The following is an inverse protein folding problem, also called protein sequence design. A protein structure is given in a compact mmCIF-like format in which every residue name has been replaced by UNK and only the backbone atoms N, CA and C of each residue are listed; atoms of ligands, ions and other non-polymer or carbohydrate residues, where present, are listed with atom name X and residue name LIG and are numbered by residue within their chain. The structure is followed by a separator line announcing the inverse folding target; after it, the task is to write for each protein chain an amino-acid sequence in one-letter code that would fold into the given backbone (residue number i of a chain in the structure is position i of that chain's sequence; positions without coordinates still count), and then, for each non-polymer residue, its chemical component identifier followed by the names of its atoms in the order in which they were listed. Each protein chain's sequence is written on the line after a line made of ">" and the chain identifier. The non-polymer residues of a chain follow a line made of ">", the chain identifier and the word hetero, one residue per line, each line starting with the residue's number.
data_IF_519505977098
#
_entry.id   IF_519505977098
#
_cell.length_a   1.000
_cell.length_b   1.000
_cell.length_c   1.000
_cell.angle_alpha   90.00
_cell.angle_beta   90.00
_cell.angle_gamma   90.00
#
_symmetry.space_group_name_H-M   'P 1'
#
loop_
_entity.id
_entity.type
_entity.pdbx_description
1 polymer ?
#
# COMPACT_ATOMS: atom_id res chain seq x y z
N UNK A 1 -4.54 24.33 33.56
CA UNK A 1 -3.39 23.49 33.12
C UNK A 1 -3.80 23.09 31.89
N UNK A 2 -2.38 23.09 30.66
CA UNK A 2 -2.71 23.43 29.65
C UNK A 2 -2.62 21.72 29.03
N UNK A 3 -3.76 21.20 28.67
CA UNK A 3 -4.09 20.19 27.56
C UNK A 3 -2.90 20.01 26.10
N UNK A 4 -2.70 21.39 26.20
CA UNK A 4 -1.91 21.42 24.92
C UNK A 4 -0.23 21.11 25.47
N UNK A 5 0.25 20.28 24.46
CA UNK A 5 1.78 19.84 24.46
C UNK A 5 2.50 20.52 23.02
N UNK A 6 3.14 21.61 23.39
CA UNK A 6 4.49 21.84 22.31
C UNK A 6 5.40 20.55 21.57
N UNK A 7 5.82 20.83 20.07
CA UNK A 7 6.61 20.04 19.80
C UNK A 7 7.54 19.41 20.80
N UNK A 8 8.19 20.02 21.36
CA UNK A 8 9.12 19.34 21.84
C UNK A 8 8.58 19.05 23.20
N UNK A 9 7.99 19.43 23.98
CA UNK A 9 7.01 18.06 25.10
C UNK A 9 7.02 17.22 24.46
N UNK A 10 6.26 17.35 23.75
CA UNK A 10 5.48 16.06 22.83
C UNK A 10 6.78 14.99 22.32
N UNK A 11 8.02 15.41 22.29
CA UNK A 11 9.18 14.50 21.71
C UNK A 11 9.51 14.29 22.71
N UNK A 12 9.87 15.08 24.07
CA UNK A 12 10.07 14.21 25.44
C UNK A 12 9.34 13.04 26.09
N UNK A 13 8.07 13.30 25.54
CA UNK A 13 7.29 12.05 26.13
C UNK A 13 7.38 10.97 25.36
N UNK A 14 7.51 11.62 24.30
CA UNK A 14 8.04 10.29 22.89
C UNK A 14 9.30 9.53 23.53
N UNK A 15 9.89 10.12 23.57
CA UNK A 15 11.61 9.43 23.78
C UNK A 15 11.50 9.16 24.73
N UNK A 16 11.12 9.40 25.92
CA UNK A 16 11.07 8.81 27.53
C UNK A 16 10.42 7.65 27.72
N UNK A 17 9.28 7.47 26.47
CA UNK A 17 8.56 6.03 26.85
C UNK A 17 9.22 5.16 26.12
N UNK A 18 9.83 3.95 27.18
CA UNK A 18 10.53 2.67 26.60
C UNK A 18 10.49 1.81 27.74
N UNK A 19 8.23 1.53 28.09
CA UNK A 19 8.02 0.91 28.57
C UNK A 19 6.44 0.41 27.50
N UNK A 20 6.10 -1.21 27.58
CA UNK A 20 5.42 -1.50 27.00
C UNK A 20 4.44 -2.69 28.27
N UNK A 21 3.68 -2.24 28.49
CA UNK A 21 2.18 -2.89 29.36
C UNK A 21 1.29 -3.24 29.03
N UNK A 22 1.21 -3.67 27.82
CA UNK A 22 0.01 -4.26 26.83
C UNK A 22 0.32 -4.09 25.42
N UNK A 23 -0.58 -4.75 24.41
CA UNK A 23 -0.76 -4.82 23.04
C UNK A 23 -1.60 -3.58 22.28
N UNK A 24 -0.82 -3.29 21.57
CA UNK A 24 -1.34 -1.85 20.78
C UNK A 24 -2.16 -3.00 19.43
N UNK A 25 -3.64 -2.00 19.63
CA UNK A 25 -4.03 -3.19 18.40
C UNK A 25 -5.29 -1.69 17.67
N UNK A 26 -5.75 -1.77 16.45
CA UNK A 26 -6.74 -0.78 16.02
C UNK A 26 -6.42 0.68 15.77
N UNK A 27 -5.30 0.53 15.41
CA UNK A 27 -4.43 1.95 15.41
C UNK A 27 -5.17 2.68 14.25
N UNK A 28 -5.80 3.75 14.31
CA UNK A 28 -6.38 4.26 13.16
C UNK A 28 -6.02 5.69 13.27
N UNK A 29 -6.15 6.73 12.18
CA UNK A 29 -5.80 7.85 11.93
C UNK A 29 -7.60 8.48 11.88
N UNK A 30 -7.69 9.30 12.24
CA UNK A 30 -8.83 10.11 11.80
C UNK A 30 -9.20 11.74 12.31
N UNK A 31 -9.98 12.46 11.21
CA UNK A 31 -10.58 13.38 11.78
C UNK A 31 -10.99 13.56 13.31
N UNK A 32 -10.87 14.50 14.60
CA UNK A 32 -11.42 14.52 15.84
C UNK A 32 -11.89 15.79 15.94
N UNK A 33 -12.80 15.94 16.18
CA UNK A 33 -14.02 16.81 17.12
C UNK A 33 -13.32 17.13 18.69
N UNK A 34 -11.98 17.78 18.85
CA UNK A 34 -11.33 17.87 19.96
C UNK A 34 -11.74 18.77 20.65
N UNK A 35 -12.78 18.72 21.89
CA UNK A 35 -13.07 19.67 23.00
C UNK A 35 -11.91 19.54 24.32
N UNK A 36 -12.03 21.13 24.04
CA UNK A 36 -10.80 21.59 25.47
C UNK A 36 -11.58 21.28 26.76
N UNK A 37 -11.32 20.45 28.06
CA UNK A 37 -11.67 20.30 28.96
C UNK A 37 -11.67 21.83 30.09
N UNK A 38 -10.85 22.71 29.45
CA UNK A 38 -10.75 23.94 29.96
C UNK A 38 -11.88 24.80 30.35
N UNK A 39 -12.14 24.84 28.63
CA UNK A 39 -13.41 26.02 28.21
C UNK A 39 -14.51 25.66 27.58
N UNK A 40 -14.25 24.43 27.43
CA UNK A 40 -15.33 23.69 27.05
C UNK A 40 -15.62 23.99 25.10
N UNK A 41 -14.41 24.57 24.48
CA UNK A 41 -14.47 24.79 23.07
C UNK A 41 -14.44 23.61 22.22
N UNK A 42 -14.78 23.65 20.76
CA UNK A 42 -14.53 22.63 19.72
C UNK A 42 -13.85 22.96 19.11
N UNK A 43 -12.90 21.98 18.34
CA UNK A 43 -11.96 22.73 17.09
C UNK A 43 -11.99 21.34 16.59
N UNK A 44 -11.60 20.87 15.26
CA UNK A 44 -10.43 20.19 14.39
C UNK A 44 -9.72 19.40 15.03
N UNK A 45 -9.26 18.51 14.89
CA UNK A 45 -8.39 17.80 15.07
C UNK A 45 -7.55 16.88 14.29
N UNK A 46 -6.41 16.31 13.70
CA UNK A 46 -6.04 14.96 13.38
C UNK A 46 -5.97 14.20 14.42
N UNK A 47 -5.93 12.97 14.63
CA UNK A 47 -5.73 12.32 15.42
C UNK A 47 -5.15 10.88 14.89
N UNK A 48 -4.44 10.42 15.77
CA UNK A 48 -4.15 9.15 16.00
C UNK A 48 -5.11 8.36 16.80
N UNK A 49 -5.58 7.75 17.21
CA UNK A 49 -6.44 6.89 18.30
C UNK A 49 -6.61 5.64 18.14
N UNK A 50 -5.75 4.49 19.34
CA UNK A 50 -5.63 3.01 19.25
C UNK A 50 -6.40 2.46 20.64
N UNK A 51 -6.60 0.99 20.15
CA UNK A 51 -6.90 0.20 21.54
C UNK A 51 -5.56 0.00 22.27
N UNK A 52 -5.38 -0.60 23.39
CA UNK A 52 -4.14 -0.64 24.21
C UNK A 52 -5.02 -1.82 25.24
N UNK A 53 -4.56 -2.95 25.19
CA UNK A 53 -4.86 -4.43 25.87
C UNK A 53 -4.09 -4.61 26.92
N UNK A 54 -4.43 -4.02 28.01
CA UNK A 54 -3.47 -4.39 29.40
C UNK A 54 -4.45 -5.76 30.28
N UNK A 55 -3.28 -6.04 31.19
CA UNK A 55 -3.64 -6.93 31.82
C UNK A 55 -4.64 -6.81 32.98
N UNK A 56 -5.08 -5.23 33.36
CA UNK A 56 -5.66 -4.52 34.20
C UNK A 56 -6.96 -4.50 33.38
N UNK A 57 -7.11 -4.28 32.03
CA UNK A 57 -8.30 -3.74 31.14
C UNK A 57 -7.77 -3.19 29.49
N UNK A 58 -8.60 -2.82 28.79
CA UNK A 58 -8.62 -2.51 27.26
C UNK A 58 -9.21 -0.84 27.41
N UNK A 59 -8.18 -0.18 26.83
CA UNK A 59 -7.78 1.59 26.85
C UNK A 59 -7.75 1.77 25.55
N UNK A 60 -8.75 2.87 25.47
CA UNK A 60 -8.78 4.08 24.51
C UNK A 60 -8.06 4.84 24.29
N UNK A 61 -6.36 5.01 23.57
CA UNK A 61 -5.63 6.25 23.53
C UNK A 61 -5.35 6.74 22.08
N UNK A 62 -5.44 8.50 22.64
CA UNK A 62 -5.08 9.12 21.51
C UNK A 62 -3.51 9.86 21.75
N UNK A 63 -3.34 10.87 20.29
CA UNK A 63 -2.72 11.47 19.74
C UNK A 63 -3.12 12.10 19.05
N UNK A 64 -3.35 13.75 19.05
CA UNK A 64 -3.70 14.63 18.31
C UNK A 64 -2.99 15.83 17.78
N UNK A 65 -3.20 16.35 16.83
CA UNK A 65 -2.21 17.89 16.43
C UNK A 65 -3.63 18.44 15.97
N UNK A 66 -3.19 19.85 16.75
CA UNK A 66 -3.96 21.02 15.91
C UNK A 66 -3.70 22.61 16.27
N UNK A 67 -4.13 23.21 15.19
CA UNK A 67 -2.86 24.80 15.47
C UNK A 67 -4.23 25.53 16.55
N UNK A 68 -3.51 25.80 17.79
CA UNK A 68 -4.09 26.79 18.38
C UNK A 68 -3.65 28.35 18.55
N UNK A 69 -4.33 29.35 18.03
CA UNK A 69 -3.77 30.60 18.03
C UNK A 69 -2.74 30.56 16.66
N UNK A 70 -2.52 29.89 15.51
CA UNK A 70 -1.85 29.66 14.97
C UNK A 70 -0.31 29.24 15.25
N UNK A 71 -0.21 28.57 16.48
CA UNK A 71 0.94 27.32 17.24
C UNK A 71 0.04 25.94 16.87
N UNK A 72 1.71 25.12 16.83
CA UNK A 72 1.44 24.03 16.75
C UNK A 72 1.23 23.14 18.01
N UNK A 73 -0.06 22.15 17.99
CA UNK A 73 -0.71 21.86 19.05
C UNK A 73 -0.61 20.72 19.04
N UNK A 74 -0.41 19.47 20.32
CA UNK A 74 -0.31 18.56 20.26
C UNK A 74 -1.04 18.08 21.70
N UNK A 75 -1.76 17.07 21.54
CA UNK A 75 -2.79 16.34 22.83
C UNK A 75 -2.61 15.07 22.84
N UNK A 76 -2.45 14.86 24.23
CA UNK A 76 -2.42 12.65 24.52
C UNK A 76 -3.87 12.74 25.39
N UNK A 77 -4.44 11.59 25.24
CA UNK A 77 -5.59 11.15 26.37
C UNK A 77 -5.64 9.86 26.20
N UNK A 78 -6.11 9.25 27.46
CA UNK A 78 -6.49 7.77 27.78
C UNK A 78 -8.21 7.94 28.28
N UNK A 79 -9.02 7.05 27.33
CA UNK A 79 -10.53 7.26 28.05
C UNK A 79 -11.05 8.09 27.06
N UNK A 80 -11.99 8.17 26.19
CA UNK A 80 -12.55 9.33 25.30
C UNK A 80 -14.09 8.81 25.37
N UNK A 81 -15.01 9.78 26.12
CA UNK A 81 -16.37 9.66 25.89
C UNK A 81 -16.99 9.49 24.21
N UNK A 82 -16.63 10.61 23.21
CA UNK A 82 -17.16 11.00 21.97
C UNK A 82 -16.91 9.52 20.91
N UNK A 83 -15.48 9.16 21.17
CA UNK A 83 -15.32 7.58 20.84
C UNK A 83 -15.99 6.34 21.26
N UNK A 84 -15.87 6.43 22.46
CA UNK A 84 -16.96 5.19 23.01
C UNK A 84 -18.10 5.40 23.27
N UNK A 85 -18.72 6.78 22.40
CA UNK A 85 -20.15 6.57 22.71
C UNK A 85 -21.11 6.76 23.98
N UNK A 86 -20.26 7.66 24.54
CA UNK A 86 -20.70 7.24 26.36
C UNK A 86 -21.18 8.73 26.91
N UNK A 87 -22.46 8.87 27.82
CA UNK A 87 -22.74 10.12 27.93
C UNK A 87 -23.25 10.91 27.19
N UNK A 88 -23.36 10.57 25.60
CA UNK A 88 -23.54 11.77 24.37
C UNK A 88 -24.66 10.65 23.42
N UNK A 89 -25.52 11.58 23.52
CA UNK A 89 -26.69 10.93 22.02
C UNK A 89 -26.17 11.55 20.52
N UNK A 90 -26.41 10.80 19.96
CA UNK A 90 -26.20 10.96 18.66
C UNK A 90 -25.99 12.58 18.08
N UNK A 91 -27.06 13.47 18.36
CA UNK A 91 -27.49 15.11 18.08
C UNK A 91 -26.25 15.66 18.38
N UNK A 92 -26.35 15.52 19.64
CA UNK A 92 -25.11 16.05 20.32
C UNK A 92 -24.00 15.57 20.03
N UNK A 93 -23.55 14.70 19.41
CA UNK A 93 -22.23 14.38 18.97
C UNK A 93 -22.05 14.76 17.58
N UNK A 94 -23.27 15.27 16.89
CA UNK A 94 -23.19 15.39 15.76
C UNK A 94 -23.39 17.16 15.44
N UNK A 95 -23.53 17.64 16.84
CA UNK A 95 -23.60 19.12 16.96
C UNK A 95 -22.42 19.39 17.51
N UNK A 96 -21.26 18.43 18.34
CA UNK A 96 -20.08 18.77 18.31
C UNK A 96 -19.06 18.85 17.05
N UNK A 97 -19.49 17.41 16.20
CA UNK A 97 -18.64 17.46 15.30
C UNK A 97 -18.74 19.03 13.94
N UNK A 98 -20.12 19.45 14.08
CA UNK A 98 -20.99 20.34 13.12
C UNK A 98 -19.74 21.41 13.49
N UNK A 99 -19.81 22.01 15.51
CA UNK A 99 -18.39 23.31 15.74
C UNK A 99 -17.23 22.61 15.11
N UNK A 100 -16.72 21.75 15.21
CA UNK A 100 -15.28 21.30 14.74
C UNK A 100 -14.94 21.80 13.49
N UNK A 101 -16.00 21.48 12.65
CA UNK A 101 -16.09 21.85 10.89
C UNK A 101 -16.34 23.13 10.73
N UNK A 102 -16.81 23.90 11.84
CA UNK A 102 -16.57 25.31 11.22
C UNK A 102 -15.64 26.22 10.78
N UNK A 103 -16.18 27.19 9.85
CA UNK A 103 -14.82 27.56 9.05
C UNK A 103 -13.96 26.78 7.97
N UNK A 104 -14.22 25.24 8.00
CA UNK A 104 -13.22 24.44 7.50
C UNK A 104 -14.29 24.50 5.77
N UNK A 105 -13.44 24.37 4.57
CA UNK A 105 -13.42 24.10 3.61
C UNK A 105 -14.95 23.15 2.74
N UNK A 106 -15.35 22.23 3.55
CA UNK A 106 -16.14 20.99 3.49
C UNK A 106 -16.51 20.73 4.90
N UNK A 107 -17.44 21.31 5.06
CA UNK A 107 -18.09 21.01 6.76
C UNK A 107 -18.70 19.71 6.23
N UNK A 108 -19.57 19.66 5.49
CA UNK A 108 -20.52 18.24 5.21
C UNK A 108 -19.73 16.40 5.91
N UNK A 109 -18.63 16.64 4.62
CA UNK A 109 -17.83 15.61 4.55
C UNK A 109 -17.27 14.99 5.73
N UNK A 110 -16.41 16.43 6.62
CA UNK A 110 -16.03 16.19 7.73
C UNK A 110 -16.56 15.85 8.87
N UNK A 111 -17.97 16.44 8.94
CA UNK A 111 -18.82 16.03 9.64
C UNK A 111 -19.75 15.13 9.71
N UNK A 112 -19.61 14.44 8.03
CA UNK A 112 -19.87 13.01 7.93
C UNK A 112 -18.49 12.02 8.53
N UNK A 113 -17.53 12.37 8.11
CA UNK A 113 -16.34 11.54 8.87
C UNK A 113 -16.32 10.88 9.65
N UNK A 114 -16.60 12.35 10.58
CA UNK A 114 -16.08 12.33 12.25
C UNK A 114 -17.17 11.88 13.14
N UNK A 115 -18.42 11.80 12.26
CA UNK A 115 -19.58 10.51 12.89
C UNK A 115 -19.76 9.24 12.65
N UNK A 116 -18.95 8.87 11.17
CA UNK A 116 -18.77 7.22 10.37
C UNK A 116 -17.47 7.08 11.29
N UNK A 117 -16.60 7.65 11.52
CA UNK A 117 -15.26 6.75 11.67
C UNK A 117 -14.92 6.90 13.56
N UNK A 118 -15.26 7.90 13.93
CA UNK A 118 -15.07 8.64 15.52
C UNK A 118 -15.77 8.11 16.35
N UNK A 119 -16.74 8.66 16.38
CA UNK A 119 -18.31 8.24 17.28
C UNK A 119 -18.84 7.13 17.57
N UNK A 120 -19.00 6.41 18.87
CA UNK A 120 -19.09 5.34 19.21
C UNK A 120 -18.64 3.51 18.28
N UNK A 121 -17.43 4.49 18.06
CA UNK A 121 -16.38 3.78 17.46
C UNK A 121 -15.15 2.18 18.07
N UNK A 122 -15.27 2.30 19.77
CA UNK A 122 -14.52 2.21 20.53
C UNK A 122 -15.49 1.76 21.38
N UNK A 123 -15.17 0.65 22.21
CA UNK A 123 -15.52 0.11 23.13
C UNK A 123 -14.75 0.87 24.73
N UNK A 124 -15.66 1.30 25.56
CA UNK A 124 -15.63 1.76 27.31
C UNK A 124 -14.50 1.26 27.74
N UNK A 125 -13.26 2.14 27.95
CA UNK A 125 -12.17 1.98 28.88
C UNK A 125 -12.62 1.99 29.95
N UNK A 126 -11.65 0.87 29.91
CA UNK A 126 -11.53 0.28 31.84
C UNK A 126 -10.94 1.94 32.57
N UNK A 127 -11.40 1.96 33.99
CA UNK A 127 -11.21 3.04 34.89
C UNK A 127 -9.34 3.43 34.82
N UNK A 128 -9.18 4.13 34.22
CA UNK A 128 -7.59 4.58 33.93
C UNK A 128 -7.28 6.21 34.99
N UNK A 129 -6.20 5.96 35.81
CA UNK A 129 -5.48 6.80 36.52
C UNK A 129 -4.93 8.53 35.87
N UNK A 130 -5.22 8.01 34.36
CA UNK A 130 -4.61 9.31 33.61
C UNK A 130 -4.82 10.54 33.83
N UNK A 131 -5.92 10.77 33.98
CA UNK A 131 -6.25 12.47 34.56
C UNK A 131 -6.13 12.88 35.61
N UNK A 132 -6.05 12.05 36.85
CA UNK A 132 -5.29 12.29 37.94
C UNK A 132 -3.45 12.54 37.59
N UNK A 133 -2.73 11.50 36.82
CA UNK A 133 -1.83 11.97 36.82
C UNK A 133 -1.06 13.41 35.66
N UNK A 134 -1.78 13.73 34.42
CA UNK A 134 -1.83 14.54 33.82
C UNK A 134 -1.84 16.22 34.85
N UNK A 135 -2.23 16.17 35.90
CA UNK A 135 -1.77 17.58 37.11
C UNK A 135 -0.72 17.77 36.84
N UNK A 136 0.08 16.12 37.38
CA UNK A 136 1.54 16.49 37.24
C UNK A 136 2.62 15.94 36.48
N UNK A 137 2.01 16.61 35.25
CA UNK A 137 2.77 16.27 33.70
C UNK A 137 3.19 14.89 33.65
N UNK A 138 2.39 14.11 33.96
CA UNK A 138 2.55 12.64 33.32
C UNK A 138 1.93 12.20 32.63
N UNK A 139 2.13 10.83 32.25
CA UNK A 139 1.49 9.84 31.51
C UNK A 139 0.98 8.49 32.07
N UNK A 140 -0.09 7.99 31.53
CA UNK A 140 -0.48 6.82 31.87
C UNK A 140 0.18 6.05 31.41
N UNK A 141 0.18 4.76 31.72
CA UNK A 141 1.60 3.28 30.83
C UNK A 141 0.30 3.41 30.08
N UNK A 142 -0.67 3.16 29.49
CA UNK A 142 -1.28 3.05 28.35
C UNK A 142 -1.10 3.81 27.09
N UNK A 143 -0.66 5.56 27.49
CA UNK A 143 -0.49 6.50 26.47
C UNK A 143 1.12 6.04 26.42
N UNK A 144 1.86 5.59 27.40
CA UNK A 144 3.57 5.37 27.21
C UNK A 144 3.46 4.15 26.18
N UNK A 145 2.66 3.16 26.65
CA UNK A 145 2.54 1.88 25.65
C UNK A 145 2.73 2.64 23.90
N UNK A 146 1.42 3.27 23.96
CA UNK A 146 1.06 3.95 22.63
C UNK A 146 2.28 4.43 21.82
N UNK A 147 2.64 5.73 22.99
CA UNK A 147 3.43 6.05 22.30
C UNK A 147 5.06 5.51 21.81
N UNK A 148 5.57 4.31 22.93
CA UNK A 148 6.21 3.75 22.46
C UNK A 148 6.03 2.73 20.95
N UNK A 149 4.90 2.87 20.85
CA UNK A 149 4.45 1.77 19.44
C UNK A 149 4.10 3.01 18.28
N UNK A 150 4.26 3.99 18.38
CA UNK A 150 4.51 5.22 17.48
C UNK A 150 5.60 5.55 17.40
N UNK A 151 6.67 5.25 18.73
CA UNK A 151 7.67 5.89 18.38
C UNK A 151 8.56 4.65 17.32
N UNK A 152 8.19 3.54 17.38
CA UNK A 152 9.10 2.28 16.72
C UNK A 152 8.21 2.01 15.63
N UNK A 153 7.30 1.85 15.03
CA UNK A 153 6.02 1.83 14.10
C UNK A 153 6.17 2.55 13.39
N UNK A 154 5.52 3.92 13.85
CA UNK A 154 5.60 5.30 12.92
C UNK A 154 6.01 6.57 13.21
N UNK A 155 7.14 6.78 13.72
CA UNK A 155 8.29 7.69 14.45
C UNK A 155 7.57 9.02 13.44
N UNK A 156 7.20 9.20 12.14
CA UNK A 156 6.61 10.26 11.66
C UNK A 156 5.26 10.79 12.11
N UNK A 157 4.60 10.07 13.02
CA UNK A 157 3.04 10.22 13.19
C UNK A 157 3.53 12.00 13.11
N UNK A 158 4.18 12.57 14.28
CA UNK A 158 3.51 14.09 14.25
C UNK A 158 3.92 14.60 13.28
N UNK A 159 4.38 14.70 12.29
CA UNK A 159 4.35 15.43 11.33
C UNK A 159 2.82 14.96 10.05
N UNK A 160 3.13 13.43 10.26
CA UNK A 160 1.44 13.50 9.63
C UNK A 160 0.59 14.24 9.78
N UNK A 161 0.07 14.26 11.63
CA UNK A 161 -0.98 14.71 11.95
C UNK A 161 -0.65 16.09 11.44
N UNK A 162 0.23 16.89 11.30
CA UNK A 162 0.64 17.97 11.42
C UNK A 162 0.23 18.05 9.64
N UNK A 163 0.67 17.18 8.68
CA UNK A 163 0.13 17.55 7.45
C UNK A 163 -1.38 17.21 7.03
N UNK A 164 -2.16 16.28 7.66
CA UNK A 164 -3.22 15.99 7.27
C UNK A 164 -4.35 17.40 8.10
N UNK A 165 -4.16 17.55 9.22
CA UNK A 165 -4.76 18.87 9.77
C UNK A 165 -4.69 20.22 8.32
N UNK A 166 -3.47 20.38 8.12
CA UNK A 166 -3.14 21.39 7.29
C UNK A 166 -3.55 21.35 6.08
N UNK A 167 -3.59 20.41 5.34
CA UNK A 167 -4.25 19.74 4.28
C UNK A 167 -6.38 20.30 4.10
N UNK A 168 -6.94 19.69 5.04
CA UNK A 168 -8.30 20.18 5.51
C UNK A 168 -8.38 21.80 6.10
N UNK A 169 -7.73 22.17 6.73
CA UNK A 169 -7.18 23.45 7.13
C UNK A 169 -7.45 24.46 5.42
N UNK A 170 -6.74 24.00 4.61
CA UNK A 170 -6.28 24.42 3.30
C UNK A 170 -6.89 24.08 2.27
N UNK A 171 -8.54 23.08 2.79
CA UNK A 171 -9.35 23.00 2.10
C UNK A 171 -8.86 21.92 0.66
N UNK A 172 -7.81 21.41 0.81
CA UNK A 172 -7.98 19.96 0.20
C UNK A 172 -9.03 18.75 0.42
N UNK A 173 -10.04 18.13 -0.23
CA UNK A 173 -10.43 17.09 0.68
C UNK A 173 -10.14 15.92 1.38
N UNK A 174 -10.62 15.64 2.39
CA UNK A 174 -9.93 14.94 3.18
C UNK A 174 -9.66 13.00 2.21
N UNK A 175 -8.99 12.64 1.59
CA UNK A 175 -9.07 11.86 1.60
C UNK A 175 -8.74 10.64 2.42
N UNK A 176 -9.46 9.51 2.57
CA UNK A 176 -9.94 8.52 3.52
C UNK A 176 -8.57 8.16 4.37
N UNK A 177 -8.33 8.59 5.72
CA UNK A 177 -7.32 8.55 6.57
C UNK A 177 -7.30 7.11 6.88
N UNK A 178 -6.73 6.01 5.68
CA UNK A 178 -5.93 4.88 6.22
C UNK A 178 -4.37 5.13 6.09
N UNK A 179 -4.37 4.79 7.60
CA UNK A 179 -2.86 4.92 8.07
C UNK A 179 -2.25 3.33 8.51
N UNK A 180 -2.62 2.84 8.29
CA UNK A 180 -1.46 1.19 8.16
C UNK A 180 -0.37 2.20 7.60
N UNK A 181 0.89 2.20 7.92
CA UNK A 181 1.82 2.62 7.16
C UNK A 181 1.78 0.73 6.76
N UNK A 182 1.59 0.58 5.20
CA UNK A 182 1.82 -0.18 4.53
C UNK A 182 3.56 0.28 4.08
N UNK A 183 4.61 -1.05 4.50
CA UNK A 183 5.88 -1.04 3.32
C UNK A 183 5.59 -0.69 1.83
N UNK A 184 6.25 0.07 1.80
CA UNK A 184 6.42 0.95 -0.17
C UNK A 184 7.34 -0.35 -0.79
N UNK A 185 7.50 -0.07 -1.80
CA UNK A 185 9.06 -0.51 -2.04
C UNK A 185 10.33 0.18 -2.18
N UNK A 186 10.24 1.16 -1.94
CA UNK A 186 10.99 2.26 -1.82
C UNK A 186 11.61 1.96 -0.37
N UNK A 187 10.86 1.86 1.04
CA UNK A 187 10.90 1.22 1.98
C UNK A 187 12.01 -0.29 2.27
N UNK A 188 11.77 -1.20 1.33
CA UNK A 188 12.03 -2.51 1.31
C UNK A 188 13.22 -2.75 0.45
N UNK A 189 13.21 -1.74 -0.92
CA UNK A 189 13.91 -2.51 -1.50
C UNK A 189 15.87 -2.14 -1.10
N UNK A 190 16.49 -3.19 -1.48
CA UNK A 190 17.85 -3.83 -0.75
C UNK A 190 17.77 -4.05 0.37
N UNK A 191 16.87 -4.57 0.75
CA UNK A 191 16.75 -4.77 2.96
C UNK A 191 16.21 -6.21 2.24
N UNK A 192 15.36 -6.72 1.47
CA UNK A 192 14.15 -8.04 1.57
C UNK A 192 13.81 -7.77 0.36
N UNK A 193 13.58 -9.01 -0.52
CA UNK A 193 12.32 -9.57 -1.52
C UNK A 193 11.30 -9.28 -1.07
N UNK A 194 10.55 -8.64 -2.03
CA UNK A 194 9.28 -8.40 -2.14
C UNK A 194 8.67 -8.90 -3.23
N UNK A 195 7.42 -9.58 -2.94
CA UNK A 195 6.41 -10.06 -3.77
C UNK A 195 5.13 -9.01 -3.98
N UNK A 196 5.26 -8.66 -5.13
CA UNK A 196 3.26 -8.24 -5.89
C UNK A 196 2.62 -9.19 -5.33
N UNK A 197 1.06 -8.98 -4.66
CA UNK A 197 0.35 -9.75 -5.25
C UNK A 197 -0.88 -8.67 -5.33
N UNK A 198 -2.10 -9.31 -6.12
CA UNK A 198 -2.89 -8.58 -6.31
C UNK A 198 -3.69 -8.40 -8.28
N UNK A 199 -4.38 -7.52 -8.20
CA UNK A 199 -5.55 -7.78 -9.44
C UNK A 199 -4.04 -8.01 -11.12
N UNK A 200 -5.11 -8.53 -12.02
CA UNK A 200 -4.07 -8.21 -13.28
C UNK A 200 -4.17 -6.79 -13.44
N UNK A 201 -3.47 -6.54 -14.24
CA UNK A 201 -3.36 -5.26 -14.92
C UNK A 201 -3.21 -3.97 -13.68
N UNK A 202 -3.29 -3.73 -12.53
CA UNK A 202 -3.07 -3.08 -11.56
C UNK A 202 -1.77 -2.36 -11.34
N UNK A 203 -0.61 -2.70 -12.19
CA UNK A 203 0.39 -1.84 -12.51
C UNK A 203 1.73 -2.62 -11.82
N UNK A 204 1.97 -4.07 -10.82
CA UNK A 204 2.99 -4.61 -9.97
C UNK A 204 4.08 -4.22 -10.91
N UNK A 205 4.39 -4.79 -12.08
CA UNK A 205 4.97 -4.75 -12.85
C UNK A 205 5.64 -3.64 -13.27
N UNK A 206 4.74 -2.60 -13.51
CA UNK A 206 5.12 -1.30 -13.78
C UNK A 206 5.88 -0.38 -12.79
N UNK A 207 5.84 -0.87 -11.34
CA UNK A 207 6.22 -0.46 -10.21
C UNK A 207 7.97 -0.47 -9.91
N UNK A 208 8.11 -2.11 -9.96
CA UNK A 208 8.86 -2.36 -10.29
C UNK A 208 10.09 -2.01 -11.83
N UNK A 209 9.85 -1.85 -12.54
CA UNK A 209 9.98 -1.20 -13.63
C UNK A 209 10.30 0.79 -13.53
N UNK A 210 9.36 1.65 -12.63
CA UNK A 210 9.32 2.68 -12.76
C UNK A 210 10.37 2.95 -11.36
N UNK A 211 10.35 2.33 -10.02
CA UNK A 211 11.38 2.19 -9.50
C UNK A 211 12.83 2.48 -9.75
N UNK A 212 13.05 1.30 -10.86
CA UNK A 212 14.11 1.13 -11.26
C UNK A 212 14.78 2.26 -12.18
N UNK A 213 13.77 2.76 -13.27
CA UNK A 213 13.83 4.01 -14.06
C UNK A 213 14.09 5.08 -13.35
N UNK A 214 13.03 5.47 -12.40
CA UNK A 214 13.16 6.61 -11.04
C UNK A 214 14.69 6.55 -10.78
N UNK A 215 15.46 5.68 -10.39
CA UNK A 215 16.86 5.68 -9.59
C UNK A 215 18.41 5.28 -10.35
N UNK A 216 17.73 5.08 -11.91
CA UNK A 216 18.06 4.98 -12.99
C UNK A 216 19.25 3.46 -12.45
N UNK A 217 18.88 2.92 -12.02
CA UNK A 217 19.40 1.37 -11.61
C UNK A 217 19.52 0.73 -13.31
N UNK A 218 20.80 -0.50 -13.05
CA UNK A 218 20.02 -1.45 -14.06
C UNK A 218 19.38 -2.24 -13.28
N UNK A 219 18.59 -2.75 -14.44
CA UNK A 219 17.15 -3.81 -14.40
C UNK A 219 17.72 -5.19 -15.05
N UNK A 220 17.00 -6.03 -14.68
CA UNK A 220 16.81 -7.36 -14.89
C UNK A 220 15.96 -7.79 -14.92
N UNK A 221 15.10 -8.31 -16.02
CA UNK A 221 13.61 -8.97 -15.91
C UNK A 221 13.17 -10.40 -16.21
N UNK A 222 13.23 -11.24 -15.45
CA UNK A 222 12.54 -12.80 -15.73
C UNK A 222 11.08 -13.04 -15.66
N UNK A 223 10.56 -13.01 -17.30
CA UNK A 223 9.16 -13.45 -17.50
C UNK A 223 9.17 -14.50 -16.79
N UNK A 224 7.96 -14.92 -15.81
CA UNK A 224 7.86 -16.12 -15.53
C UNK A 224 6.65 -16.72 -16.45
N UNK A 225 6.84 -18.19 -16.46
CA UNK A 225 5.89 -18.75 -17.47
C UNK A 225 6.40 -20.54 -17.25
N UNK A 226 5.40 -21.57 -17.15
CA UNK A 226 5.81 -23.08 -16.45
C UNK A 226 6.96 -23.72 -17.09
N UNK A 227 7.16 -23.15 -18.97
CA UNK A 227 8.24 -23.59 -19.75
C UNK A 227 10.18 -23.51 -19.06
N UNK A 228 9.42 -22.54 -17.96
CA UNK A 228 11.13 -22.29 -17.71
C UNK A 228 12.05 -23.71 -16.91
N UNK A 229 13.33 -23.88 -17.01
CA UNK A 229 13.72 -24.83 -16.51
C UNK A 229 14.96 -23.76 -15.26
N UNK A 230 15.98 -24.69 -14.37
CA UNK A 230 17.02 -24.17 -13.89
C UNK A 230 17.98 -23.60 -14.71
N UNK A 231 18.46 -24.12 -16.19
CA UNK A 231 19.05 -23.48 -16.57
C UNK A 231 18.88 -21.95 -17.39
N UNK A 232 17.63 -21.88 -17.28
CA UNK A 232 16.95 -20.76 -18.44
C UNK A 232 17.11 -19.81 -17.06
N UNK A 233 17.18 -19.57 -15.97
CA UNK A 233 17.32 -18.83 -14.88
C UNK A 233 18.77 -18.50 -14.17
N UNK A 234 19.69 -19.70 -14.53
CA UNK A 234 21.29 -19.39 -14.02
C UNK A 234 21.81 -19.31 -15.14
N UNK A 235 21.40 -19.87 -16.64
CA UNK A 235 22.18 -19.75 -17.58
C UNK A 235 22.99 -21.28 -18.20
N UNK A 236 23.59 -21.29 -19.11
CA UNK A 236 24.13 -22.57 -20.32
C UNK A 236 25.16 -21.77 -20.99
N UNK A 237 25.78 -23.35 -21.37
CA UNK A 237 26.80 -22.90 -22.34
C UNK A 237 26.12 -22.89 -24.04
N UNK A 238 26.34 -22.05 -24.85
CA UNK A 238 26.09 -21.91 -26.00
C UNK A 238 27.35 -21.76 -27.02
N UNK A 239 26.64 -22.61 -28.13
CA UNK A 239 27.64 -22.51 -29.54
C UNK A 239 27.77 -21.08 -29.53
N UNK A 240 29.24 -20.65 -29.73
CA UNK A 240 29.56 -19.16 -29.98
C UNK A 240 30.82 -19.27 -31.35
N UNK A 241 30.02 -19.51 -32.18
CA UNK A 241 31.44 -19.63 -33.89
C UNK A 241 32.36 -21.35 -33.36
N UNK A 242 32.63 -21.87 -34.46
CA UNK A 242 33.22 -23.19 -34.97
C UNK A 242 34.15 -23.86 -33.79
N UNK A 243 33.75 -24.84 -32.87
CA UNK A 243 34.83 -25.21 -31.72
C UNK A 243 34.55 -24.45 -30.57
N UNK A 244 33.53 -23.39 -30.85
CA UNK A 244 33.25 -22.32 -29.49
C UNK A 244 31.86 -22.76 -28.27
N UNK A 245 32.08 -22.82 -27.02
CA UNK A 245 30.91 -22.55 -26.22
C UNK A 245 31.30 -21.35 -25.47
N UNK A 246 30.51 -20.72 -25.05
CA UNK A 246 30.11 -19.42 -24.19
C UNK A 246 29.47 -19.58 -22.89
N UNK A 247 29.55 -19.30 -22.17
CA UNK A 247 29.07 -19.32 -21.12
C UNK A 247 27.71 -18.27 -20.95
N UNK A 248 26.41 -18.35 -21.15
CA UNK A 248 25.06 -16.99 -21.81
C UNK A 248 24.86 -17.39 -20.11
N UNK A 249 24.42 -16.45 -19.50
CA UNK A 249 23.88 -16.14 -18.00
C UNK A 249 22.46 -16.01 -17.87
N UNK A 250 22.18 -16.63 -17.43
CA UNK A 250 19.97 -16.82 -17.00
C UNK A 250 20.23 -15.04 -16.36
N UNK A 251 18.90 -14.85 -15.94
CA UNK A 251 18.17 -13.55 -15.31
C UNK A 251 18.92 -13.34 -14.20
N UNK A 252 18.59 -14.82 -13.53
CA UNK A 252 19.18 -14.31 -12.32
C UNK A 252 20.89 -14.29 -12.09
N UNK A 253 21.35 -15.19 -12.30
CA UNK A 253 23.15 -15.00 -13.08
C UNK A 253 23.12 -13.65 -13.34
N UNK A 254 22.55 -13.18 -14.17
CA UNK A 254 23.14 -12.12 -15.04
C UNK A 254 22.97 -10.55 -13.88
N UNK A 255 21.47 -10.32 -13.02
CA UNK A 255 21.25 -9.42 -12.10
C UNK A 255 22.61 -9.68 -10.89
N UNK A 256 22.92 -11.18 -10.02
CA UNK A 256 23.96 -11.25 -9.57
C UNK A 256 25.14 -10.61 -9.65
N UNK A 257 25.48 -10.50 -11.00
CA UNK A 257 27.14 -10.25 -11.63
C UNK A 257 27.01 -8.97 -11.48
N UNK A 258 25.50 -7.76 -11.92
CA UNK A 258 25.30 -6.98 -11.83
C UNK A 258 25.53 -6.16 -10.58
N UNK A 259 25.17 -6.60 -9.38
CA UNK A 259 25.05 -6.48 -8.24
C UNK A 259 26.38 -6.52 -7.23
N UNK A 260 27.30 -7.38 -8.12
CA UNK A 260 28.48 -7.35 -7.62
C UNK A 260 29.11 -6.35 -7.98
N UNK A 261 28.88 -5.57 -9.13
CA UNK A 261 29.46 -4.32 -9.19
C UNK A 261 28.75 -2.72 -8.10
N UNK A 262 27.38 -3.18 -7.77
CA UNK A 262 26.42 -1.84 -7.60
C UNK A 262 25.12 -1.97 -7.69
N UNK A 263 24.22 -1.16 -7.43
CA UNK A 263 22.44 -1.27 -7.21
C UNK A 263 22.14 -2.11 -8.39
N UNK A 264 21.58 -2.67 -8.15
CA UNK A 264 20.28 -3.85 -9.04
C UNK A 264 19.30 -4.16 -9.05
N UNK A 265 18.55 -4.12 -10.03
CA UNK A 265 16.85 -4.08 -9.81
C UNK A 265 16.87 -5.80 -10.59
N UNK A 266 16.39 -6.69 -9.68
CA UNK A 266 16.03 -8.09 -10.32
C UNK A 266 14.30 -7.94 -10.30
N UNK A 267 13.67 -8.06 -11.28
CA UNK A 267 11.78 -8.63 -11.37
C UNK A 267 11.70 -9.94 -11.53
N UNK A 268 11.05 -10.87 -10.76
CA UNK A 268 10.51 -12.32 -11.73
C UNK A 268 9.14 -11.68 -11.67
N UNK A 269 8.92 -11.49 -12.98
CA UNK A 269 7.11 -11.24 -13.05
C UNK A 269 6.58 -12.54 -13.32
N UNK A 270 5.15 -12.38 -12.55
CA UNK A 270 4.35 -14.07 -12.66
C UNK A 270 5.20 -15.15 -12.07
N UNK A 271 6.19 -15.01 -10.62
CA UNK A 271 6.67 -16.31 -10.23
C UNK A 271 6.33 -17.74 -9.83
N UNK A 272 4.56 -17.20 -9.63
CA UNK A 272 4.03 -18.44 -9.15
C UNK A 272 3.57 -18.97 -10.39
N UNK A 273 3.83 -18.76 -11.44
CA UNK A 273 3.70 -19.58 -13.35
C UNK A 273 5.04 -20.76 -13.89
N UNK A 274 5.72 -20.12 -12.15
CA UNK A 274 7.25 -20.94 -12.80
C UNK A 274 7.06 -22.22 -11.97
N UNK A 275 7.93 -23.34 -12.26
CA UNK A 275 7.37 -24.82 -11.56
C UNK A 275 8.30 -24.75 -10.39
N UNK A 276 7.36 -25.03 -9.57
CA UNK A 276 7.53 -25.15 -7.94
C UNK A 276 8.93 -25.74 -7.84
N UNK A 277 9.62 -26.77 -8.89
CA UNK A 277 10.99 -27.31 -8.46
C UNK A 277 12.12 -26.12 -8.96
N UNK A 278 12.22 -25.41 -9.84
CA UNK A 278 13.07 -24.06 -10.53
C UNK A 278 13.06 -23.18 -9.33
N UNK A 279 11.73 -23.14 -8.96
CA UNK A 279 12.42 -21.95 -8.00
C UNK A 279 12.33 -22.33 -6.22
N UNK A 280 12.82 -23.77 -6.37
CA UNK A 280 13.79 -23.75 -5.25
C UNK A 280 14.98 -23.38 -5.27
N UNK A 281 15.36 -22.91 -5.92
CA UNK A 281 17.12 -22.15 -6.49
C UNK A 281 16.85 -21.29 -5.53
N UNK A 282 15.60 -20.14 -5.35
CA UNK A 282 15.65 -19.18 -4.53
C UNK A 282 16.04 -18.83 -3.48
N UNK A 283 15.71 -20.08 -2.85
CA UNK A 283 15.24 -20.03 -1.09
C UNK A 283 16.71 -20.51 -0.53
N UNK A 284 18.00 -20.71 -1.74
CA UNK A 284 19.23 -20.17 -0.72
C UNK A 284 20.03 -19.44 -1.20
N UNK A 285 19.58 -18.51 -2.63
CA UNK A 285 19.76 -17.58 -3.16
C UNK A 285 19.10 -16.40 -2.20
N UNK A 286 18.25 -16.00 -1.81
CA UNK A 286 17.77 -14.80 -0.86
C UNK A 286 17.48 -15.57 0.47
N UNK A 287 18.57 -16.62 1.21
CA UNK A 287 18.25 -16.76 2.10
C UNK A 287 20.03 -16.25 2.86
N UNK A 288 19.98 -14.75 3.35
CA UNK A 288 21.63 -14.21 3.09
C UNK A 288 21.65 -14.50 4.44
N UNK A 289 23.49 -14.40 4.46
CA UNK A 289 24.32 -14.73 5.71
C UNK A 289 25.33 -13.44 5.42
N UNK A 290 25.60 -13.07 6.58
CA UNK A 290 25.89 -11.68 7.27
C UNK A 290 26.18 -10.83 5.85
N UNK A 291 24.56 -10.75 5.76
CA UNK A 291 23.63 -9.46 4.43
C UNK A 291 24.74 -9.45 3.08
N UNK A 292 25.04 -10.83 3.06
CA UNK A 292 25.30 -11.36 1.25
C UNK A 292 24.15 -12.68 0.77
N UNK A 293 24.10 -12.23 -0.52
CA UNK A 293 23.20 -13.56 -1.45
C UNK A 293 23.89 -14.53 -1.95
N UNK A 294 23.87 -15.28 -2.35
CA UNK A 294 24.60 -16.59 -2.76
C UNK A 294 24.23 -17.40 -3.61
N UNK A 295 24.68 -17.25 -4.85
CA UNK A 295 24.07 -18.24 -5.96
C UNK A 295 25.22 -18.95 -7.13
N UNK A 296 24.74 -20.39 -6.82
CA UNK A 296 24.91 -21.22 -7.75
C UNK A 296 25.10 -21.52 -8.97
N UNK A 297 25.62 -21.01 -9.73
CA UNK A 297 25.29 -21.12 -11.23
C UNK A 297 25.18 -22.09 -12.05
N UNK A 298 25.65 -23.10 -11.68
CA UNK A 298 26.04 -24.64 -12.51
C UNK A 298 27.00 -24.61 -13.50
N UNK A 299 27.82 -23.50 -13.48
CA UNK A 299 29.31 -22.91 -14.81
C UNK A 299 30.30 -23.49 -13.53
N UNK A 300 31.56 -24.46 -14.53
CA UNK A 300 32.77 -25.09 -13.77
C UNK A 300 33.46 -24.36 -14.56
N UNK A 301 33.99 -23.50 -13.25
CA UNK A 301 34.96 -22.92 -12.95
C UNK A 301 36.97 -23.66 -13.13
N UNK A 302 37.00 -24.71 -12.40
CA UNK A 302 38.17 -25.51 -12.65
C UNK A 302 37.70 -26.86 -12.64
N UNK A 303 38.94 -28.02 -12.60
CA UNK A 303 38.41 -29.37 -12.78
C UNK A 303 39.89 -29.71 -12.26
N UNK A 304 40.04 -30.42 -10.68
CA UNK A 304 41.19 -30.64 -9.87
C UNK A 304 40.69 -32.31 -9.43
N UNK A 305 41.78 -32.92 -9.94
CA UNK A 305 41.75 -34.69 -10.07
C UNK A 305 40.21 -35.04 -10.47
N UNK A 306 39.78 -34.48 -11.36
CA UNK A 306 38.61 -35.10 -11.63
C UNK A 306 37.21 -33.96 -11.01
N UNK A 307 37.42 -33.87 -10.06
CA UNK A 307 36.16 -33.33 -9.54
C UNK A 307 36.06 -31.73 -10.08
N UNK A 308 34.80 -31.48 -10.83
CA UNK A 308 34.61 -29.92 -10.74
C UNK A 308 34.32 -28.92 -9.59
N UNK A 309 34.63 -27.81 -10.38
CA UNK A 309 34.46 -26.88 -9.13
C UNK A 309 33.36 -25.66 -9.58
N UNK A 310 32.50 -25.38 -8.89
CA UNK A 310 31.17 -24.92 -9.61
C UNK A 310 31.56 -23.61 -9.26
N UNK A 311 31.08 -22.23 -10.10
CA UNK A 311 31.03 -20.82 -10.13
C UNK A 311 29.58 -20.50 -9.04
N UNK A 312 30.44 -19.64 -7.55
CA UNK A 312 29.12 -18.98 -6.87
C UNK A 312 29.31 -17.62 -7.18
N UNK A 313 28.13 -17.11 -7.11
CA UNK A 313 28.11 -15.89 -7.10
C UNK A 313 27.60 -14.74 -5.82
N UNK A 314 28.46 -14.07 -5.35
CA UNK A 314 28.40 -13.40 -3.97
C UNK A 314 27.94 -11.84 -4.34
N UNK A 315 26.54 -11.33 -3.91
CA UNK A 315 26.19 -10.38 -3.80
C UNK A 315 26.16 -9.45 -2.19
N UNK A 316 26.47 -8.44 -1.96
CA UNK A 316 25.33 -7.61 -0.92
C UNK A 316 24.59 -7.57 -0.87
N UNK A 317 23.18 -7.82 -0.22
CA UNK A 317 21.90 -7.92 0.05
C UNK A 317 21.61 -5.93 -0.19
N UNK A 318 22.59 -5.30 0.20
CA UNK A 318 22.30 -3.64 -0.21
C UNK A 318 22.46 -2.92 -1.47
N UNK A 319 23.17 -4.32 -2.48
CA UNK A 319 22.89 -4.12 -3.71
C UNK A 319 22.22 -4.79 -4.21
N UNK A 320 21.56 -5.78 -4.22
CA UNK A 320 20.36 -6.45 -4.98
C UNK A 320 19.21 -6.25 -4.57
N UNK A 321 17.92 -5.62 -5.27
CA UNK A 321 16.41 -5.06 -5.02
C UNK A 321 15.96 -5.89 -6.08
N UNK A 322 15.17 -7.35 -5.43
CA UNK A 322 14.47 -8.32 -5.41
C UNK A 322 13.00 -7.62 -5.60
N UNK A 323 12.22 -7.92 -6.62
CA UNK A 323 10.92 -7.83 -7.09
C UNK A 323 10.54 -8.71 -7.89
N UNK A 324 9.74 -9.48 -6.78
CA UNK A 324 8.24 -11.07 -7.54
C UNK A 324 7.34 -10.29 -7.83
N UNK A 325 6.52 -10.61 -8.81
CA UNK A 325 4.79 -10.43 -8.99
C UNK A 325 3.97 -11.61 -9.10
N UNK A 326 2.81 -11.53 -8.56
CA UNK A 326 1.70 -12.54 -8.83
C UNK A 326 0.58 -11.91 -9.22
N UNK A 327 -0.29 -12.82 -9.80
CA UNK A 327 -1.74 -12.29 -9.85
C UNK A 327 -2.37 -13.35 -8.91
N UNK A 328 -3.43 -12.51 -8.37
CA UNK A 328 -4.46 -13.44 -7.15
C UNK A 328 -5.58 -13.57 -7.87
N UNK A 329 -6.00 -14.81 -7.52
CA UNK A 329 -7.60 -15.41 -8.13
C UNK A 329 -7.83 -16.45 -8.63
N UNK A 330 -9.23 -17.46 -8.35
CA UNK A 330 -9.20 -18.80 -8.79
C UNK A 330 -9.30 -19.07 -10.22
N UNK A 331 -9.06 -18.05 -11.00
CA UNK A 331 -9.43 -17.89 -12.49
C UNK A 331 -7.43 -18.44 -13.10
N UNK A 332 -6.84 -18.22 -12.14
CA UNK A 332 -5.23 -18.07 -12.78
C UNK A 332 -4.73 -19.21 -11.78
N UNK A 333 -4.41 -20.13 -13.08
CA UNK A 333 -4.18 -21.53 -12.44
C UNK A 333 -2.31 -21.14 -12.15
N UNK A 334 -2.01 -20.99 -10.97
CA UNK A 334 -1.01 -20.66 -10.42
C UNK A 334 -0.95 -21.28 -9.07
N UNK A 335 0.44 -22.09 -9.22
CA UNK A 335 0.75 -23.21 -8.02
C UNK A 335 0.76 -22.25 -6.77
N UNK A 336 0.39 -22.96 -5.49
CA UNK A 336 0.30 -22.00 -4.12
C UNK A 336 1.79 -22.42 -4.21
N UNK A 337 2.64 -20.82 -3.60
CA UNK A 337 3.80 -20.74 -3.19
C UNK A 337 3.83 -21.39 -1.97
N UNK A 338 5.52 -22.43 -2.52
CA UNK A 338 6.20 -23.13 -1.25
C UNK A 338 6.21 -22.22 -0.06
N UNK A 339 5.61 -22.19 1.56
CA UNK A 339 6.03 -21.59 2.17
C UNK A 339 7.07 -21.20 2.64
N UNK A 340 8.22 -22.06 2.70
CA UNK A 340 9.56 -21.56 2.52
C UNK A 340 9.64 -20.74 2.06
N UNK A 341 9.71 -20.31 0.37
CA UNK A 341 9.98 -20.08 -0.26
C UNK A 341 8.98 -18.17 -0.05
N UNK A 342 7.91 -18.43 -0.13
CA UNK A 342 7.02 -17.24 0.97
C UNK A 342 7.27 -16.69 1.90
N UNK A 343 8.40 -17.39 2.58
CA UNK A 343 9.37 -16.68 4.00
C UNK A 343 10.05 -15.73 3.31
N UNK A 344 10.41 -16.01 2.20
CA UNK A 344 11.39 -15.04 1.95
C UNK A 344 11.04 -13.25 1.31
N UNK A 345 10.16 -13.55 1.20
CA UNK A 345 9.31 -12.27 0.85
C UNK A 345 8.78 -11.27 1.76
N UNK A 346 8.89 -9.98 1.97
CA UNK A 346 7.29 -9.42 2.09
C UNK A 346 6.43 -8.92 1.27
N UNK A 347 5.18 -9.45 1.88
CA UNK A 347 3.95 -9.87 0.39
C UNK A 347 3.62 -8.05 0.63
N UNK A 348 3.72 -7.28 -0.36
CA UNK A 348 2.82 -6.29 -0.36
C UNK A 348 1.59 -6.27 -1.94
N UNK A 349 0.62 -5.88 -1.51
CA UNK A 349 -0.60 -5.94 -1.65
C UNK A 349 -1.10 -4.40 -2.89
N UNK A 350 -1.38 -4.94 -3.63
CA UNK A 350 -1.52 -4.14 -5.73
C UNK A 350 -2.88 -4.12 -6.03
N UNK A 351 -3.80 -3.56 -5.98
CA UNK A 351 -5.25 -4.16 -6.68
C UNK A 351 -5.23 -2.25 -7.11
N UNK A 352 -6.18 -2.33 -8.17
CA UNK A 352 -6.52 -1.34 -9.04
C UNK A 352 -7.44 -0.67 -7.76
N UNK A 353 -6.98 1.17 -7.40
CA UNK A 353 -7.18 1.79 -6.59
C UNK A 353 -7.82 3.07 -7.50
N UNK A 354 -8.88 3.62 -7.07
CA UNK A 354 -9.24 4.91 -7.61
C UNK A 354 -8.55 5.78 -7.84
N UNK A 355 -8.12 6.35 -6.90
CA UNK A 355 -7.07 7.86 -6.56
C UNK A 355 -5.83 7.42 -7.58
N UNK A 356 -5.45 5.90 -7.27
CA UNK A 356 -3.84 6.26 -8.20
C UNK A 356 -4.50 5.91 -9.80
N UNK A 357 -5.56 5.88 -10.20
CA UNK A 357 -6.28 5.53 -11.55
C UNK A 357 -6.34 6.98 -11.61
N UNK A 358 -7.06 7.60 -10.82
CA UNK A 358 -7.05 9.28 -11.25
C UNK A 358 -6.12 9.76 -11.99
N UNK A 359 -5.21 9.46 -11.02
CA UNK A 359 -3.58 9.94 -11.07
C UNK A 359 -2.93 9.53 -12.26
N UNK A 360 -2.93 8.54 -12.57
CA UNK A 360 -2.83 8.03 -13.82
C UNK A 360 -3.43 8.47 -15.20
N UNK A 361 -5.05 8.55 -15.06
CA UNK A 361 -5.46 9.08 -16.18
C UNK A 361 -5.74 10.45 -16.48
N UNK A 362 -5.44 11.21 -15.56
CA UNK A 362 -5.10 12.49 -15.51
C UNK A 362 -3.64 12.81 -16.21
N UNK A 363 -3.02 12.06 -16.03
CA UNK A 363 -1.65 12.29 -16.58
C UNK A 363 -1.55 11.65 -17.78
N UNK A 364 -2.15 10.52 -18.56
CA UNK A 364 -2.41 10.79 -19.89
C UNK A 364 -3.05 11.56 -20.87
N UNK A 365 -4.48 11.66 -19.67
CA UNK A 365 -5.52 13.16 -20.43
C UNK A 365 -4.74 14.81 -20.88
N UNK A 366 -3.65 15.01 -19.57
CA UNK A 366 -2.98 16.01 -20.04
C UNK A 366 -2.02 15.63 -21.08
N UNK A 367 -1.14 14.49 -21.02
CA UNK A 367 -0.46 14.44 -22.31
C UNK A 367 -0.95 14.76 -23.84
N UNK A 368 -1.96 13.66 -23.51
CA UNK A 368 -2.79 14.16 -25.06
C UNK A 368 -3.78 15.20 -25.44
N UNK A 369 -3.70 15.64 -24.90
CA UNK A 369 -4.93 17.05 -24.51
C UNK A 369 -6.26 17.13 -24.71
N UNK A 370 -6.61 15.54 -23.56
CA UNK A 370 -8.00 15.23 -23.23
C UNK A 370 -8.48 16.43 -21.89
N UNK A 371 -9.99 16.59 -21.85
CA UNK A 371 -11.09 16.63 -20.67
C UNK A 371 -10.17 16.36 -19.51
N UNK A 372 -10.26 16.86 -18.64
CA UNK A 372 -10.35 16.41 -17.26
C UNK A 372 -11.78 15.87 -16.81
N UNK A 373 -12.61 16.10 -17.89
CA UNK A 373 -14.20 16.03 -17.67
C UNK A 373 -14.17 14.14 -18.07
N UNK A 374 -13.10 13.70 -19.15
CA UNK A 374 -13.43 12.46 -19.43
C UNK A 374 -12.63 11.53 -18.69
N UNK A 375 -11.45 11.96 -17.31
CA UNK A 375 -11.12 10.90 -16.39
C UNK A 375 -12.68 10.94 -14.90
N UNK A 376 -13.21 12.54 -15.21
CA UNK A 376 -13.81 11.88 -14.39
C UNK A 376 -15.05 10.81 -14.48
N UNK A 377 -15.46 11.17 -15.97
CA UNK A 377 -16.25 9.86 -16.59
C UNK A 377 -16.44 8.18 -16.40
N UNK A 378 -14.51 8.30 -16.52
CA UNK A 378 -14.11 6.84 -16.47
C UNK A 378 -13.75 6.93 -14.98
N UNK A 379 -13.50 7.08 -13.60
CA UNK A 379 -13.76 7.03 -12.68
C UNK A 379 -15.35 6.59 -12.25
N UNK A 380 -16.32 7.29 -12.74
CA UNK A 380 -17.91 7.12 -12.51
C UNK A 380 -17.73 5.70 -12.82
N UNK A 381 -17.26 5.48 -14.42
CA UNK A 381 -17.49 4.42 -14.72
C UNK A 381 -16.98 3.11 -14.53
N UNK A 382 -15.70 3.63 -13.51
CA UNK A 382 -15.22 2.28 -13.37
C UNK A 382 -15.72 1.95 -11.52
N UNK A 383 -16.39 3.08 -11.09
CA UNK A 383 -17.17 2.56 -10.10
C UNK A 383 -18.61 1.85 -10.41
N UNK A 384 -19.33 2.04 -11.09
CA UNK A 384 -20.50 1.31 -11.63
C UNK A 384 -19.84 -0.15 -11.42
N UNK A 385 -18.77 -0.36 -12.82
CA UNK A 385 -18.50 -1.76 -12.95
C UNK A 385 -17.90 -2.50 -11.28
N UNK A 386 -17.27 -1.81 -10.20
CA UNK A 386 -17.50 -2.33 -9.02
C UNK A 386 -18.31 -3.19 -8.55
N UNK A 387 -19.62 -2.03 -8.75
CA UNK A 387 -21.15 -2.26 -8.30
C UNK A 387 -21.71 -3.51 -8.75
N UNK A 388 -21.56 -3.47 -10.23
CA UNK A 388 -22.28 -4.32 -11.35
C UNK A 388 -21.33 -5.70 -10.78
N UNK A 389 -20.08 -5.92 -10.89
CA UNK A 389 -19.79 -7.07 -10.53
C UNK A 389 -19.59 -7.78 -9.03
N UNK A 390 -20.10 -7.17 -8.17
CA UNK A 390 -20.54 -7.45 -6.61
C UNK A 390 -21.61 -8.05 -6.34
N UNK A 391 -22.88 -7.42 -7.84
CA UNK A 391 -24.37 -7.76 -8.27
C UNK A 391 -24.08 -8.84 -9.15
N UNK A 392 -23.00 -9.91 -9.36
CA UNK A 392 -22.81 -10.44 -10.45
C UNK A 392 -23.45 -9.97 -11.97
N UNK A 393 -23.57 -8.92 -12.15
CA UNK A 393 -24.02 -8.24 -13.51
C UNK A 393 -22.67 -8.13 -14.27
N UNK A 394 -21.88 -8.57 -14.04
CA UNK A 394 -20.59 -8.17 -14.56
C UNK A 394 -19.74 -9.59 -14.34
N UNK A 395 -18.41 -10.18 -15.12
CA UNK A 395 -17.70 -11.12 -14.91
C UNK A 395 -16.48 -10.56 -13.82
N UNK A 396 -16.00 -9.37 -14.67
CA UNK A 396 -14.66 -8.93 -14.02
C UNK A 396 -15.22 -7.23 -14.29
N UNK A 397 -14.13 -6.38 -13.51
CA UNK A 397 -14.10 -4.76 -13.75
C UNK A 397 -13.01 -4.62 -14.90
N UNK A 398 -12.74 -3.44 -15.18
CA UNK A 398 -12.02 -2.72 -15.98
C UNK A 398 -10.48 -2.63 -14.77
N UNK A 399 -9.57 -2.76 -15.34
CA UNK A 399 -8.40 -2.69 -14.61
C UNK A 399 -7.37 -1.06 -15.08
N UNK A 400 -6.61 -0.86 -13.78
CA UNK A 400 -6.04 0.22 -14.45
C UNK A 400 -4.88 0.33 -16.32
N UNK A 401 -4.72 -0.69 -16.31
CA UNK A 401 -4.40 -1.58 -17.86
C UNK A 401 -5.26 -1.09 -18.87
N UNK A 402 -6.54 -1.21 -18.70
CA UNK A 402 -7.81 -1.14 -20.37
C UNK A 402 -8.26 0.38 -19.77
N UNK A 403 -8.36 0.96 -18.84
CA UNK A 403 -8.61 2.20 -18.55
C UNK A 403 -7.70 3.01 -19.28
N UNK A 404 -6.70 3.02 -19.32
CA UNK A 404 -5.50 3.81 -19.29
C UNK A 404 -5.22 3.71 -21.24
N UNK A 405 -4.88 2.31 -21.68
CA UNK A 405 -5.03 2.30 -22.76
C UNK A 405 -6.02 2.74 -23.74
N UNK A 406 -7.10 3.10 -23.34
CA UNK A 406 -8.46 3.80 -23.81
C UNK A 406 -8.27 5.12 -23.91
N UNK A 407 -7.65 5.67 -22.70
CA UNK A 407 -6.87 7.14 -23.16
C UNK A 407 -5.50 7.60 -23.36
N UNK A 408 -4.70 6.46 -24.14
CA UNK A 408 -3.68 6.44 -24.38
C UNK A 408 -3.92 6.66 -25.90
N UNK A 409 -5.09 5.46 -26.31
CA UNK A 409 -4.84 6.05 -28.02
C UNK A 409 -6.11 7.02 -28.62
N UNK A 410 -6.75 7.63 -26.77
CA UNK A 410 -7.70 8.94 -27.68
C UNK A 410 -6.74 9.92 -28.05
N UNK A 411 -7.39 10.42 -29.61
CA UNK A 411 -7.02 11.45 -29.88
C UNK A 411 -7.49 12.52 -29.21
N UNK A 412 -9.08 12.77 -29.30
CA UNK A 412 -10.22 13.29 -29.03
C UNK A 412 -10.71 12.93 -27.96
N UNK A 413 -11.44 13.88 -26.70
CA UNK A 413 -12.24 13.25 -26.32
C UNK A 413 -13.48 12.23 -26.46
N UNK A 414 -13.66 12.24 -27.41
CA UNK A 414 -14.88 11.13 -27.72
C UNK A 414 -14.36 9.54 -28.13
N UNK A 415 -13.05 9.75 -27.97
CA UNK A 415 -12.48 8.40 -28.41
C UNK A 415 -11.91 7.73 -27.04
N UNK A 416 -12.45 8.13 -26.12
CA UNK A 416 -12.19 7.90 -24.61
C UNK A 416 -13.34 6.53 -24.83
N UNK A 417 -14.45 7.36 -24.84
CA UNK A 417 -15.25 5.98 -24.90
C UNK A 417 -15.59 5.24 -25.56
N UNK A 418 -14.99 5.40 -27.26
CA UNK A 418 -15.06 4.28 -28.05
C UNK A 418 -13.88 3.25 -27.74
N UNK A 419 -12.44 3.76 -26.87
CA UNK A 419 -11.96 3.03 -26.65
C UNK A 419 -12.21 1.66 -25.21
N UNK A 420 -12.85 2.45 -24.59
CA UNK A 420 -13.59 1.40 -23.63
C UNK A 420 -14.51 0.07 -24.33
N UNK A 421 -15.49 1.32 -25.23
CA UNK A 421 -16.43 0.06 -25.60
C UNK A 421 -15.66 -1.11 -26.84
N UNK A 422 -14.45 -0.03 -27.18
CA UNK A 422 -13.61 -1.96 -28.02
C UNK A 422 -13.01 -2.83 -26.99
N UNK A 423 -13.45 -2.67 -25.41
CA UNK A 423 -12.58 -3.24 -24.35
C UNK A 423 -13.56 -4.41 -23.54
N UNK A 424 -15.22 -4.38 -24.07
CA UNK A 424 -16.39 -4.72 -22.87
C UNK A 424 -16.13 -6.27 -22.61
N UNK A 425 -15.71 -6.96 -24.05
CA UNK A 425 -15.66 -8.45 -23.93
C UNK A 425 -14.42 -8.79 -23.12
N UNK A 426 -13.93 -8.24 -22.25
CA UNK A 426 -12.91 -8.42 -21.50
C UNK A 426 -13.18 -8.08 -19.93
N UNK A 427 -14.83 -7.60 -19.83
CA UNK A 427 -15.39 -7.94 -18.52
C UNK A 427 -16.86 -8.69 -18.10
N UNK A 428 -17.20 -9.15 -19.54
CA UNK A 428 -18.50 -10.40 -19.55
C UNK A 428 -18.09 -11.69 -19.08
N UNK A 429 -18.53 -12.26 -19.20
CA UNK A 429 -18.65 -13.95 -19.09
C UNK A 429 -18.95 -14.53 -20.73
N UNK A 430 -18.45 -15.85 -20.59
CA UNK A 430 -18.81 -16.55 -21.89
C UNK A 430 -19.89 -17.61 -22.31
N UNK A 431 -20.83 -18.08 -22.46
CA UNK A 431 -21.44 -19.04 -22.49
C UNK A 431 -21.08 -20.24 -22.94
N UNK A 432 -21.60 -21.25 -22.69
CA UNK A 432 -20.66 -22.79 -23.05
C UNK A 432 -20.43 -23.46 -24.41
N UNK A 433 -21.29 -22.44 -25.82
CA UNK A 433 -20.62 -21.49 -26.86
C UNK A 433 -19.32 -20.82 -26.98
N UNK A 434 -18.82 -20.47 -26.02
CA UNK A 434 -17.59 -18.92 -25.78
C UNK A 434 -18.35 -17.82 -26.27
N UNK A 435 -19.32 -17.55 -26.73
CA UNK A 435 -20.17 -16.55 -26.78
C UNK A 435 -20.38 -15.46 -25.75
N UNK A 436 -20.00 -13.69 -25.84
CA UNK A 436 -20.08 -13.30 -24.86
C UNK A 436 -21.75 -13.15 -24.22
N UNK A 437 -22.22 -13.03 -22.84
CA UNK A 437 -23.10 -12.73 -22.42
C UNK A 437 -24.44 -11.68 -22.58
N UNK A 438 -25.27 -11.98 -23.78
CA UNK A 438 -25.48 -10.81 -24.01
C UNK A 438 -26.26 -9.79 -23.53
N UNK A 439 -26.71 -10.10 -22.01
CA UNK A 439 -27.25 -9.08 -20.69
C UNK A 439 -26.22 -8.64 -20.39
N UNK A 440 -24.96 -9.37 -20.02
CA UNK A 440 -24.02 -8.55 -19.59
C UNK A 440 -23.23 -6.89 -20.77
N UNK A 441 -23.39 -7.75 -21.89
CA UNK A 441 -22.50 -6.78 -23.02
C UNK A 441 -23.70 -5.71 -23.03
N UNK A 442 -25.14 -5.78 -23.09
CA UNK A 442 -25.79 -4.55 -22.93
C UNK A 442 -26.06 -3.76 -21.53
N UNK A 443 -25.35 -4.28 -20.71
CA UNK A 443 -25.77 -3.71 -19.71
C UNK A 443 -24.20 -3.09 -19.38
N UNK A 444 -22.99 -3.26 -19.65
CA UNK A 444 -21.83 -2.37 -19.83
C UNK A 444 -22.07 -1.67 -21.37
N UNK A 445 -22.70 -1.38 -22.14
CA UNK A 445 -22.95 -0.43 -22.86
C UNK A 445 -23.63 0.41 -22.17
N UNK A 446 -24.79 0.06 -21.86
CA UNK A 446 -25.80 0.97 -21.25
C UNK A 446 -25.24 1.92 -19.81
N UNK A 447 -24.41 1.22 -19.23
CA UNK A 447 -23.36 1.89 -18.38
C UNK A 447 -22.14 3.16 -18.86
N UNK A 448 -21.71 2.77 -20.34
CA UNK A 448 -21.47 3.68 -21.02
C UNK A 448 -21.59 4.72 -21.06
N UNK A 449 -22.67 4.03 -22.16
CA UNK A 449 -23.95 5.42 -22.33
C UNK A 449 -24.60 6.04 -21.43
N UNK A 450 -24.66 6.15 -20.60
CA UNK A 450 -25.02 6.97 -19.42
C UNK A 450 -23.59 7.89 -18.49
N UNK A 451 -22.77 7.56 -18.94
CA UNK A 451 -21.28 7.82 -18.00
C UNK A 451 -20.55 8.68 -19.00
N UNK A 452 -20.87 8.28 -20.23
CA UNK A 452 -20.18 9.00 -21.45
C UNK A 452 -21.73 9.65 -22.01
N UNK A 453 -22.16 10.31 -21.82
CA UNK A 453 -23.57 11.30 -22.36
C UNK A 453 -23.21 12.26 -24.16
#
# INVERSE_FOLDING_TARGET
>A
MQYNKTALELDLFVNSSTHVDGTVTQLEKLFYPFEDITDKSVSLAAAYRARVTTPTGDHTVFVSYRELAGAPTYNLWCGDKFSEGKDLTDAQAKERCKKAAEGTSDPRTLIAQMMSEGFAKMPESTGCNFWRLMRSNKICKHVETFLFHLKTNNPDFATELATDYKAVASGVPPTAAASSKHYTLADLAFRVPVLYEGDRGAGKTFEARAFARSRKLPYVECPGHEGIEAPDLLGFLVPYGPGQMVWKDGPLSEAFRKAQKGKTVLVLDEILRIPNRELSILLTAFSPDNGVYRLRTGRIVSVEDGIASEETLECPVENLCVVATTNVGSEYAVDDCDPALAERFIVLRKDTNEAELKRILTGIAVKNGLSATEVTKALKFFKHMGEAMNNGLVKNIPTTRTMARAFELAVVDEDVVKGLRSQILLWVARTSEGKPVAEQVTFVTATLDKDFP
#
